data_IF_657509499310
#
_entry.id   IF_657509499310
#
_cell.length_a   1.000
_cell.length_b   1.000
_cell.length_c   1.000
_cell.angle_alpha   90.00
_cell.angle_beta   90.00
_cell.angle_gamma   90.00
#
_symmetry.space_group_name_H-M   'P 1'
#
loop_
_entity.id
_entity.type
_entity.pdbx_description
1 polymer ?
#
# COMPACT_ATOMS: atom_id res chain seq x y z
N UNK A 1 -15.31 -5.23 2.76
CA UNK A 1 -13.65 -5.50 2.90
C UNK A 1 -13.91 -3.42 2.58
N UNK A 2 -12.34 -3.12 3.14
CA UNK A 2 -12.30 -2.11 3.26
C UNK A 2 -11.51 -1.41 2.42
N UNK A 3 -11.88 -0.33 2.01
CA UNK A 3 -11.22 0.09 0.34
C UNK A 3 -9.54 0.74 0.93
N UNK A 4 -8.30 0.20 0.49
CA UNK A 4 -6.85 0.87 1.12
C UNK A 4 -6.29 1.29 -0.16
N UNK A 5 -6.97 1.38 -1.15
CA UNK A 5 -6.27 2.28 -2.72
C UNK A 5 -6.36 3.34 -2.59
N UNK A 6 -4.97 3.60 -2.91
CA UNK A 6 -4.41 4.74 -3.20
C UNK A 6 -3.97 5.04 -1.84
N UNK A 7 -4.16 5.40 -0.77
CA UNK A 7 -3.53 4.96 0.37
C UNK A 7 -1.94 5.24 0.86
N UNK A 8 -0.96 5.91 1.59
CA UNK A 8 0.00 5.83 1.99
C UNK A 8 -0.17 4.83 2.93
N UNK A 9 0.98 3.57 3.23
CA UNK A 9 1.10 2.48 4.02
C UNK A 9 1.02 2.43 5.14
N UNK A 10 1.57 4.03 5.77
CA UNK A 10 1.07 4.24 7.78
C UNK A 10 -0.73 4.02 7.49
N UNK A 11 -1.01 5.12 7.01
CA UNK A 11 -2.74 5.29 7.03
C UNK A 11 -3.20 3.40 6.54
N UNK A 12 -3.13 3.02 6.01
CA UNK A 12 -3.43 1.61 5.49
C UNK A 12 -3.08 0.64 6.58
N UNK A 13 -2.35 0.70 6.99
CA UNK A 13 -2.05 -0.34 8.44
C UNK A 13 -2.40 0.79 9.76
N UNK A 14 -2.55 1.53 10.20
CA UNK A 14 -3.69 1.89 11.17
C UNK A 14 -4.83 1.78 10.95
N UNK A 15 -5.50 1.64 9.59
CA UNK A 15 -7.03 1.50 9.65
C UNK A 15 -7.04 -0.43 9.60
N UNK A 16 -6.40 -1.11 9.24
CA UNK A 16 -6.32 -2.42 9.47
C UNK A 16 -6.27 -2.97 10.54
N UNK A 17 -5.18 -2.34 11.56
CA UNK A 17 -4.76 -2.49 12.98
C UNK A 17 -5.60 -2.06 13.96
N UNK A 18 -6.59 -0.67 13.47
CA UNK A 18 -7.62 -0.02 14.70
C UNK A 18 -8.71 -1.45 14.50
N UNK A 19 -8.68 -2.68 13.43
CA UNK A 19 -10.02 -3.42 13.48
C UNK A 19 -9.08 -4.84 13.86
N UNK A 20 -8.21 -4.59 14.23
CA UNK A 20 -7.40 -6.18 14.33
C UNK A 20 -7.05 -7.06 13.39
N UNK A 21 -7.04 -6.71 12.45
CA UNK A 21 -7.20 -7.41 10.71
C UNK A 21 -5.36 -8.01 10.59
N UNK A 22 -5.15 -9.23 9.77
CA UNK A 22 -4.05 -9.55 9.94
C UNK A 22 -3.86 -8.83 8.03
N UNK A 23 -2.42 -8.24 7.98
CA UNK A 23 -2.33 -7.85 6.70
C UNK A 23 -0.56 -8.39 6.42
N UNK A 24 -0.30 -8.18 5.03
CA UNK A 24 1.17 -8.23 4.59
C UNK A 24 1.21 -7.15 3.72
N UNK A 25 2.29 -6.63 3.89
CA UNK A 25 2.91 -5.55 2.85
C UNK A 25 3.95 -6.55 1.68
N UNK A 26 3.39 -6.07 0.43
CA UNK A 26 4.86 -6.39 -1.17
C UNK A 26 4.57 -5.02 -1.47
N UNK A 27 6.26 -4.24 -1.37
CA UNK A 27 6.64 -3.54 -1.88
C UNK A 27 7.11 -3.75 -3.79
N UNK A 28 6.74 -3.20 -4.19
CA UNK A 28 7.39 -3.18 -6.31
C UNK A 28 8.01 -2.13 -6.54
N UNK A 29 9.17 -2.05 -6.98
CA UNK A 29 9.66 -0.67 -7.61
C UNK A 29 8.78 -0.47 -9.00
N UNK A 30 8.26 0.63 -9.48
CA UNK A 30 8.26 0.57 -10.96
C UNK A 30 9.54 0.56 -11.76
N UNK A 31 9.10 0.09 -12.83
CA UNK A 31 10.02 -0.86 -13.83
C UNK A 31 11.17 0.61 -14.63
N UNK A 32 10.99 2.19 -14.52
CA UNK A 32 11.53 2.42 -15.22
C UNK A 32 13.13 3.83 -14.60
N UNK A 33 13.07 3.69 -13.73
CA UNK A 33 14.03 4.37 -12.77
C UNK A 33 13.89 3.86 -10.90
N UNK A 34 14.61 3.72 -10.09
CA UNK A 34 14.85 3.97 -9.11
C UNK A 34 14.02 5.55 -8.80
N UNK A 35 13.07 5.73 -8.02
CA UNK A 35 12.47 7.35 -7.42
C UNK A 35 13.56 7.09 -6.17
N UNK A 36 14.52 8.58 -6.54
CA UNK A 36 15.26 8.62 -4.95
C UNK A 36 13.88 9.02 -4.37
N UNK A 37 12.84 10.44 -4.48
CA UNK A 37 11.96 10.68 -3.59
C UNK A 37 10.84 10.38 -4.01
N UNK A 38 9.78 10.06 -2.70
CA UNK A 38 8.12 9.77 -3.51
C UNK A 38 7.91 8.81 -2.24
N UNK A 39 6.69 8.76 -2.16
CA UNK A 39 5.30 8.02 -1.36
C UNK A 39 5.03 6.80 -1.74
N UNK A 40 5.04 5.66 -0.84
CA UNK A 40 4.67 4.05 -0.95
C UNK A 40 3.03 4.27 -0.54
N UNK A 41 2.39 4.46 -1.92
CA UNK A 41 1.16 3.82 -1.90
C UNK A 41 0.06 3.00 -2.44
N UNK A 42 -0.59 2.16 -1.81
CA UNK A 42 -1.38 0.86 -2.46
C UNK A 42 -1.65 0.94 -3.34
N UNK A 43 -1.30 -0.02 -4.40
CA UNK A 43 -1.42 0.38 -5.42
C UNK A 43 -2.57 -1.34 -5.93
N UNK A 44 -2.53 -2.11 -5.20
CA UNK A 44 -3.63 -3.45 -4.85
C UNK A 44 -3.71 -3.45 -3.73
N UNK A 45 -4.73 -3.99 -3.48
CA UNK A 45 -5.36 -5.26 -2.46
C UNK A 45 -6.42 -6.40 -2.71
N UNK A 46 -5.58 -7.57 -1.99
CA UNK A 46 -6.65 -8.76 -2.28
C UNK A 46 -6.92 -9.31 -0.56
N UNK A 47 -7.59 -9.66 -0.79
CA UNK A 47 -8.23 -10.25 1.00
C UNK A 47 -8.23 -12.16 0.55
N UNK A 48 -7.62 -12.78 1.62
CA UNK A 48 -6.88 -14.23 1.14
C UNK A 48 -7.19 -14.99 2.40
N UNK A 49 -7.75 -15.68 2.85
CA UNK A 49 -7.88 -16.30 4.05
C UNK A 49 -7.59 -15.72 5.33
N UNK A 50 -8.02 -14.26 5.28
CA UNK A 50 -8.67 -13.55 6.75
C UNK A 50 -7.57 -12.48 6.76
N UNK A 51 -6.15 -12.62 5.38
CA UNK A 51 -5.52 -11.55 5.41
C UNK A 51 -5.39 -10.82 4.36
N UNK A 52 -4.94 -9.54 4.56
CA UNK A 52 -4.96 -8.65 3.37
C UNK A 52 -3.16 -8.12 3.28
N UNK A 53 -3.53 -8.52 1.93
CA UNK A 53 -2.07 -8.60 1.20
C UNK A 53 -1.92 -6.99 -0.38
N UNK A 54 -1.20 -6.19 0.78
CA UNK A 54 -1.19 -4.93 0.36
C UNK A 54 -0.16 -4.60 -0.64
N UNK A 55 -0.32 -4.57 -2.00
CA UNK A 55 1.42 -4.05 -3.49
C UNK A 55 1.33 -2.51 -2.62
N UNK A 56 2.38 -1.74 -2.44
CA UNK A 56 2.75 -1.13 -2.21
C UNK A 56 3.76 -0.74 -3.56
N UNK A 57 3.57 0.53 -4.51
CA UNK A 57 3.76 1.05 -5.26
C UNK A 57 4.88 2.81 -4.71
N UNK A 58 6.02 2.83 -5.07
CA UNK A 58 6.44 4.06 -5.19
C UNK A 58 5.82 5.00 -5.91
N UNK A 59 5.36 5.82 -5.55
CA UNK A 59 4.91 6.99 -6.93
C UNK A 59 5.45 8.20 -6.70
N UNK A 60 5.89 9.38 -7.60
CA UNK A 60 6.40 10.84 -7.66
C UNK A 60 5.55 11.71 -6.58
N UNK A 61 6.03 12.42 -5.90
CA UNK A 61 5.83 13.54 -5.51
C UNK A 61 4.83 14.26 -6.37
N UNK A 62 5.01 14.72 -7.72
CA UNK A 62 4.31 15.46 -8.74
C UNK A 62 3.34 15.72 -9.10
N UNK A 63 2.00 14.66 -8.37
CA UNK A 63 0.87 14.36 -8.15
C UNK A 63 0.31 15.28 -7.43
N UNK A 64 0.53 16.55 -6.79
CA UNK A 64 -0.39 17.50 -6.51
C UNK A 64 -1.05 18.20 -7.21
#
# INVERSE_FOLDING_TARGET
MIDLLGLSEDKAIRLLEARGLTWETVVTAPPRKPLDEGYLRVIKQEFTEGKYRLTLCKVPDDFR
#
